data_IF_968981154204
#
_entry.id   IF_968981154204
#
_cell.length_a   1.000
_cell.length_b   1.000
_cell.length_c   1.000
_cell.angle_alpha   90.00
_cell.angle_beta   90.00
_cell.angle_gamma   90.00
#
_symmetry.space_group_name_H-M   'P 1'
#
loop_
_entity.id
_entity.type
_entity.pdbx_description
1 polymer ?
#
# COMPACT_ATOMS: atom_id res chain seq x y z
N UNK A 1 -43.82 -76.37 42.77
CA UNK A 1 -42.86 -75.91 41.75
C UNK A 1 -41.64 -76.78 41.47
N UNK A 2 -41.61 -76.75 40.36
CA UNK A 2 -40.29 -78.22 39.79
C UNK A 2 -38.89 -76.76 39.60
N UNK A 3 -38.03 -78.05 40.15
CA UNK A 3 -36.47 -77.04 40.14
C UNK A 3 -36.22 -76.03 38.71
N UNK A 4 -36.79 -76.52 37.10
CA UNK A 4 -36.61 -75.98 36.31
C UNK A 4 -37.45 -74.43 36.72
N UNK A 5 -38.24 -74.35 36.89
CA UNK A 5 -38.99 -73.49 36.84
C UNK A 5 -38.17 -72.19 37.75
N UNK A 6 -37.66 -72.80 38.58
CA UNK A 6 -37.04 -71.79 39.58
C UNK A 6 -35.64 -71.37 38.96
N UNK A 7 -34.81 -72.20 38.44
CA UNK A 7 -34.02 -71.21 37.62
C UNK A 7 -33.84 -71.00 36.41
N UNK A 8 -35.48 -71.11 35.96
CA UNK A 8 -35.40 -69.74 34.96
C UNK A 8 -36.03 -68.89 35.45
N UNK A 9 -36.73 -68.70 36.51
CA UNK A 9 -37.09 -67.35 37.12
C UNK A 9 -35.89 -66.53 37.30
N UNK A 10 -34.90 -67.65 38.31
CA UNK A 10 -33.43 -66.77 38.34
C UNK A 10 -32.64 -66.28 37.29
N UNK A 11 -32.69 -67.23 36.57
CA UNK A 11 -31.85 -66.24 35.35
C UNK A 11 -32.45 -65.22 34.58
N UNK A 12 -34.00 -65.24 34.46
CA UNK A 12 -34.87 -63.82 34.27
C UNK A 12 -34.56 -63.11 34.94
N UNK A 13 -34.48 -62.99 36.22
CA UNK A 13 -34.42 -61.92 37.31
C UNK A 13 -33.04 -61.74 37.30
N UNK A 14 -31.94 -62.24 36.96
CA UNK A 14 -30.60 -62.02 37.13
C UNK A 14 -30.24 -60.99 35.25
N UNK A 15 -30.67 -61.79 34.22
CA UNK A 15 -30.81 -60.50 33.16
C UNK A 15 -31.58 -59.46 32.66
N UNK A 16 -32.80 -59.24 34.32
CA UNK A 16 -33.40 -58.01 33.95
C UNK A 16 -32.88 -56.96 35.13
N UNK A 17 -32.12 -57.67 35.89
CA UNK A 17 -31.09 -56.84 37.01
C UNK A 17 -29.95 -56.57 36.50
N UNK A 18 -29.37 -57.07 35.77
CA UNK A 18 -27.96 -56.75 34.01
C UNK A 18 -28.36 -55.93 33.63
N UNK A 19 -29.76 -55.72 32.39
CA UNK A 19 -30.10 -55.00 31.51
C UNK A 19 -30.53 -53.56 32.44
N UNK A 20 -30.93 -53.71 33.80
CA UNK A 20 -31.18 -52.46 34.71
C UNK A 20 -29.96 -51.55 34.62
N UNK A 21 -28.84 -52.17 34.76
CA UNK A 21 -27.57 -51.58 35.34
C UNK A 21 -26.75 -50.91 34.14
N UNK A 22 -27.45 -51.35 32.60
CA UNK A 22 -27.08 -50.38 31.26
C UNK A 22 -27.81 -49.65 30.90
N UNK A 23 -29.02 -49.28 31.61
CA UNK A 23 -29.76 -48.53 31.01
C UNK A 23 -28.49 -47.13 30.34
N UNK A 24 -28.08 -46.44 29.07
CA UNK A 24 -27.65 -45.72 29.14
C UNK A 24 -27.94 -43.78 29.61
N UNK A 25 -27.61 -43.28 30.45
CA UNK A 25 -27.91 -42.14 31.50
C UNK A 25 -27.93 -41.23 30.53
N UNK A 26 -28.81 -40.31 30.47
CA UNK A 26 -29.03 -39.30 29.38
C UNK A 26 -29.12 -38.17 30.47
N UNK A 27 -27.35 -37.96 30.40
CA UNK A 27 -26.54 -36.60 31.43
C UNK A 27 -27.43 -35.07 31.16
N UNK A 28 -28.22 -35.33 30.33
CA UNK A 28 -28.26 -33.74 29.70
C UNK A 28 -27.25 -33.52 28.83
N UNK A 29 -27.68 -31.93 28.29
CA UNK A 29 -27.24 -31.06 27.62
C UNK A 29 -26.24 -30.37 28.66
N UNK A 30 -24.96 -31.12 28.89
CA UNK A 30 -23.46 -30.03 28.86
C UNK A 30 -23.50 -28.75 28.95
N UNK A 31 -23.96 -28.30 29.69
CA UNK A 31 -23.60 -26.50 29.92
C UNK A 31 -22.19 -26.06 29.38
N UNK A 32 -22.12 -25.34 28.40
CA UNK A 32 -21.09 -24.77 27.73
C UNK A 32 -20.67 -23.69 29.06
N UNK A 33 -19.89 -23.80 29.62
CA UNK A 33 -19.51 -22.92 30.31
C UNK A 33 -18.43 -21.76 29.60
N UNK A 34 -18.70 -20.71 29.60
CA UNK A 34 -17.77 -19.96 28.41
C UNK A 34 -16.85 -19.27 29.81
N UNK A 35 -15.52 -19.25 29.23
CA UNK A 35 -14.60 -19.05 30.14
C UNK A 35 -14.45 -17.89 30.71
N UNK A 36 -15.45 -16.54 29.75
CA UNK A 36 -15.28 -15.21 29.96
C UNK A 36 -16.46 -15.10 30.03
N UNK A 37 -16.64 -13.44 30.71
CA UNK A 37 -18.18 -13.09 30.88
C UNK A 37 -18.56 -12.09 29.90
N UNK A 38 -19.60 -11.77 29.81
CA UNK A 38 -19.80 -10.97 28.54
C UNK A 38 -19.87 -9.98 29.05
N UNK A 39 -19.42 -8.84 30.08
CA UNK A 39 -18.61 -8.03 30.18
C UNK A 39 -17.08 -7.79 29.71
N UNK A 40 -16.42 -8.66 30.18
CA UNK A 40 -15.02 -9.00 29.67
C UNK A 40 -14.95 -8.93 28.15
N UNK A 41 -16.14 -9.76 27.52
CA UNK A 41 -15.54 -10.00 26.02
C UNK A 41 -16.29 -8.64 25.30
N UNK A 42 -17.03 -7.59 26.06
CA UNK A 42 -17.75 -6.30 25.48
C UNK A 42 -16.17 -5.80 25.57
N UNK A 43 -15.70 -5.35 26.81
CA UNK A 43 -14.77 -4.70 26.98
C UNK A 43 -13.52 -5.12 26.14
N UNK A 44 -13.14 -6.20 25.95
CA UNK A 44 -12.32 -6.37 24.90
C UNK A 44 -12.49 -5.99 23.60
N UNK A 45 -13.89 -6.50 22.81
CA UNK A 45 -13.78 -5.80 21.60
C UNK A 45 -13.89 -4.38 21.15
N UNK A 46 -14.45 -3.94 22.60
CA UNK A 46 -13.88 -2.22 22.43
C UNK A 46 -12.72 -1.79 22.48
N UNK A 47 -11.52 -2.48 22.84
CA UNK A 47 -10.24 -2.67 22.73
C UNK A 47 -10.25 -2.78 21.58
N UNK A 48 -10.18 -4.09 21.13
CA UNK A 48 -9.81 -4.36 19.72
C UNK A 48 -9.97 -3.63 18.36
N UNK A 49 -11.67 -2.86 18.52
CA UNK A 49 -12.13 -1.74 17.37
C UNK A 49 -11.25 -0.93 17.11
N UNK A 50 -10.37 -0.26 18.37
CA UNK A 50 -9.86 0.95 18.64
C UNK A 50 -8.56 0.51 18.13
N UNK A 51 -8.36 -0.91 18.29
CA UNK A 51 -6.71 -1.09 18.14
C UNK A 51 -6.34 -1.22 16.84
N UNK A 52 -4.52 -0.40 15.92
CA UNK A 52 -4.29 -0.62 14.97
C UNK A 52 -4.83 -1.68 14.18
N UNK A 53 -5.50 -1.49 13.03
CA UNK A 53 -4.97 -2.74 12.14
C UNK A 53 -3.87 -2.78 10.91
N UNK A 54 -3.23 -4.32 11.65
CA UNK A 54 -1.85 -4.05 11.06
C UNK A 54 -1.67 -4.69 9.23
N UNK A 55 -2.87 -4.72 9.07
CA UNK A 55 -3.32 -5.27 7.45
C UNK A 55 -4.30 -4.20 6.82
N UNK A 56 -4.13 -3.24 7.55
CA UNK A 56 -4.68 -1.54 6.78
C UNK A 56 -4.21 -1.35 5.27
N UNK A 57 -5.10 -1.20 4.42
CA UNK A 57 -3.63 -0.77 3.31
C UNK A 57 -4.67 0.94 2.48
N UNK A 58 -3.95 0.95 1.70
CA UNK A 58 -4.63 2.50 1.49
C UNK A 58 -5.28 3.46 2.07
N UNK A 59 -6.05 3.80 2.04
CA UNK A 59 -6.70 4.89 2.89
C UNK A 59 -6.74 4.80 3.90
N UNK A 60 -6.93 3.40 4.27
CA UNK A 60 -7.34 2.85 5.96
C UNK A 60 -5.57 2.34 6.50
N UNK A 61 -4.35 3.17 6.12
CA UNK A 61 -3.29 2.25 5.73
C UNK A 61 -2.92 3.18 7.36
N UNK A 62 -4.02 4.21 7.54
CA UNK A 62 -3.25 5.29 8.53
C UNK A 62 -2.42 6.74 7.32
N UNK A 63 -2.07 7.40 8.17
CA UNK A 63 -0.98 8.61 7.41
C UNK A 63 0.02 8.46 6.81
N UNK A 64 0.43 8.57 5.25
CA UNK A 64 0.95 7.90 4.40
C UNK A 64 2.56 8.69 5.13
N UNK A 65 3.60 7.77 5.07
CA UNK A 65 4.93 8.42 5.23
C UNK A 65 5.36 9.67 5.47
N UNK A 66 6.26 10.60 5.96
CA UNK A 66 6.45 11.64 5.23
C UNK A 66 7.88 11.31 4.28
N UNK A 67 7.91 11.50 2.81
CA UNK A 67 8.60 11.12 2.13
C UNK A 67 9.81 12.47 1.88
N UNK A 68 10.77 12.60 2.97
CA UNK A 68 11.98 13.48 2.95
C UNK A 68 12.98 13.26 1.81
N UNK A 69 12.97 13.95 1.10
CA UNK A 69 14.24 13.67 0.11
C UNK A 69 15.82 14.61 0.90
N UNK A 70 16.99 13.48 1.23
CA UNK A 70 17.93 13.88 1.41
C UNK A 70 18.57 14.86 0.39
N UNK A 71 18.14 14.60 -0.66
CA UNK A 71 18.57 15.76 -1.83
C UNK A 71 18.28 17.68 -1.55
N UNK A 72 19.70 18.23 -1.41
CA UNK A 72 19.31 19.26 -1.48
C UNK A 72 18.86 20.07 -2.82
N UNK A 73 17.88 20.70 -2.55
CA UNK A 73 16.66 21.41 -3.80
C UNK A 73 17.89 22.37 -4.88
N UNK A 74 18.33 22.58 -4.37
CA UNK A 74 19.61 23.69 -5.13
C UNK A 74 20.18 22.49 -5.95
N UNK A 75 20.81 21.89 -5.21
CA UNK A 75 21.79 20.73 -6.40
C UNK A 75 20.95 19.67 -7.16
N UNK A 76 19.80 19.76 -6.82
CA UNK A 76 18.23 18.48 -7.74
C UNK A 76 17.93 19.56 -8.88
N UNK A 77 18.40 21.06 -8.49
CA UNK A 77 17.68 22.21 -9.68
C UNK A 77 18.82 22.10 -10.89
N UNK A 78 19.95 22.48 -10.60
CA UNK A 78 20.76 22.69 -11.36
C UNK A 78 21.50 21.36 -11.58
N UNK A 79 21.61 20.39 -11.50
CA UNK A 79 21.69 19.12 -12.49
C UNK A 79 20.25 18.93 -13.46
N UNK A 80 19.53 19.48 -13.03
CA UNK A 80 18.01 18.93 -13.92
C UNK A 80 17.94 20.29 -15.06
N UNK A 81 18.63 21.56 -14.89
CA UNK A 81 18.42 22.55 -15.54
C UNK A 81 20.18 21.96 -16.87
N UNK A 82 21.20 21.11 -15.87
CA UNK A 82 22.09 20.63 -16.77
C UNK A 82 22.32 19.61 -17.54
N UNK A 83 20.82 18.65 -17.35
CA UNK A 83 20.86 17.13 -18.25
C UNK A 83 19.42 18.14 -19.26
N UNK A 84 18.74 19.03 -19.09
CA UNK A 84 17.59 19.45 -20.20
C UNK A 84 18.85 20.64 -20.64
N UNK A 85 19.40 20.88 -20.97
CA UNK A 85 20.59 21.69 -21.67
C UNK A 85 21.58 20.88 -22.39
N UNK A 86 21.58 19.19 -21.88
CA UNK A 86 22.68 18.55 -22.40
C UNK A 86 22.05 18.26 -23.79
N UNK A 87 23.03 18.03 -25.08
CA UNK A 87 22.92 17.42 -26.12
C UNK A 87 21.58 16.09 -25.84
N UNK A 88 20.98 16.30 -27.20
CA UNK A 88 20.16 14.92 -27.45
C UNK A 88 20.85 13.58 -27.88
N UNK A 89 21.00 12.85 -27.37
CA UNK A 89 22.09 11.58 -27.96
C UNK A 89 21.03 10.90 -29.31
N UNK A 90 19.99 11.40 -29.60
CA UNK A 90 19.01 10.54 -30.46
C UNK A 90 18.53 11.93 -31.44
N UNK A 91 19.21 13.31 -31.56
CA UNK A 91 18.72 14.07 -32.22
C UNK A 91 19.34 13.86 -33.66
N UNK A 92 18.53 13.68 -34.64
CA UNK A 92 19.36 13.39 -35.91
C UNK A 92 18.79 14.92 -36.68
N UNK A 93 19.87 15.86 -38.00
CA UNK A 93 19.25 17.05 -38.58
C UNK A 93 19.01 18.08 -37.54
N UNK A 94 17.92 18.79 -37.94
CA UNK A 94 18.18 20.11 -37.28
C UNK A 94 17.48 20.50 -35.79
N UNK A 95 17.41 19.26 -35.46
CA UNK A 95 16.62 19.26 -34.15
C UNK A 95 18.62 18.89 -33.39
N UNK A 96 19.37 18.84 -33.81
CA UNK A 96 20.66 18.35 -33.26
C UNK A 96 21.51 18.69 -32.07
N UNK A 97 20.91 20.49 -32.04
CA UNK A 97 21.38 21.45 -31.41
C UNK A 97 20.99 22.92 -31.92
N UNK A 98 21.25 23.51 -31.39
CA UNK A 98 21.24 25.13 -31.42
C UNK A 98 22.38 25.44 -32.70
N UNK A 99 22.22 26.12 -33.78
CA UNK A 99 23.38 26.45 -34.56
C UNK A 99 24.08 27.15 -34.05
N UNK A 100 25.74 27.16 -34.48
CA UNK A 100 26.47 27.78 -33.92
C UNK A 100 25.89 29.31 -34.26
N UNK A 101 25.77 30.08 -33.40
CA UNK A 101 25.98 31.62 -33.90
C UNK A 101 27.11 31.66 -34.13
N UNK A 102 27.33 32.06 -35.37
CA UNK A 102 28.41 32.64 -36.72
C UNK A 102 28.37 33.89 -35.93
N UNK A 103 29.22 33.65 -35.41
CA UNK A 103 29.40 35.93 -34.80
C UNK A 103 30.42 36.14 -35.97
N UNK A 104 29.17 37.27 -36.41
CA UNK A 104 29.56 38.48 -37.68
C UNK A 104 30.81 38.84 -37.19
N UNK A 105 31.99 38.80 -38.20
CA UNK A 105 33.21 39.44 -37.94
C UNK A 105 32.79 40.99 -38.30
N UNK A 106 32.03 41.07 -38.47
CA UNK A 106 31.00 42.23 -38.22
C UNK A 106 30.87 43.16 -36.65
N UNK A 107 32.05 44.22 -36.21
CA UNK A 107 31.78 44.88 -35.31
C UNK A 107 30.49 45.28 -35.42
N UNK A 108 29.71 44.93 -33.95
CA UNK A 108 28.49 44.72 -33.88
C UNK A 108 27.53 46.75 -33.67
N UNK A 109 29.01 47.39 -33.33
CA UNK A 109 28.43 48.78 -33.25
C UNK A 109 28.53 49.42 -34.51
N UNK A 110 29.49 48.83 -35.25
CA UNK A 110 29.85 49.36 -37.04
C UNK A 110 28.11 48.83 -37.56
N UNK A 111 27.77 47.86 -37.29
CA UNK A 111 26.01 47.15 -37.88
C UNK A 111 25.43 48.23 -36.83
N UNK A 112 25.00 48.57 -35.89
CA UNK A 112 24.00 49.85 -35.27
C UNK A 112 24.36 51.07 -35.91
N UNK A 113 25.97 51.19 -36.24
CA UNK A 113 25.72 52.81 -36.77
C UNK A 113 25.58 52.97 -38.31
N UNK A 114 25.65 51.77 -39.14
CA UNK A 114 24.71 51.55 -40.42
C UNK A 114 23.70 51.74 -40.61
N UNK A 115 22.82 50.72 -39.63
CA UNK A 115 21.56 50.38 -40.08
C UNK A 115 20.82 52.24 -39.10
N UNK A 116 21.53 52.69 -38.32
CA UNK A 116 21.16 54.17 -37.76
C UNK A 116 21.39 55.07 -39.20
N UNK A 117 22.52 54.98 -39.89
CA UNK A 117 22.25 55.94 -41.31
C UNK A 117 21.43 55.59 -42.43
N UNK A 118 21.39 53.94 -42.75
CA UNK A 118 19.97 54.03 -42.79
C UNK A 118 18.59 54.54 -42.72
N UNK A 119 18.66 54.24 -41.57
CA UNK A 119 16.61 55.07 -40.85
C UNK A 119 16.81 56.68 -40.90
N UNK A 120 18.30 56.95 -41.50
CA UNK A 120 17.88 58.47 -41.32
C UNK A 120 18.34 58.64 -43.18
N UNK A 121 18.26 58.12 -44.04
CA UNK A 121 18.05 58.23 -45.04
C UNK A 121 19.55 58.86 -45.90
N UNK A 122 20.97 58.20 -45.03
CA UNK A 122 22.15 58.38 -45.81
C UNK A 122 22.63 57.30 -46.28
N UNK A 123 22.32 57.12 -47.74
CA UNK A 123 22.62 55.96 -48.70
C UNK A 123 24.25 56.47 -48.62
N UNK A 124 25.11 55.84 -48.07
CA UNK A 124 26.16 55.13 -48.19
C UNK A 124 26.41 54.32 -49.88
N UNK A 125 27.42 55.29 -50.39
CA UNK A 125 28.03 54.64 -51.40
C UNK A 125 28.75 53.11 -51.29
N UNK A 126 28.47 51.77 -51.90
CA UNK A 126 28.75 50.91 -51.94
C UNK A 126 30.03 50.71 -52.41
#
# INVERSE_FOLDING_TARGET
MTASKLLSAISIALLAAAGAAHAETYDGVHQLTSAASRADVASQAVVAAHSANPYATGANAGPAPVIVSTANRAAVRAEAVAAAHSADPYAEGATAGVAPLVASTVDRAAVRAAARAAARGDNLPL
#
